data_IF_367573561865
#
_entry.id   IF_367573561865
#
_cell.length_a   1.000
_cell.length_b   1.000
_cell.length_c   1.000
_cell.angle_alpha   90.00
_cell.angle_beta   90.00
_cell.angle_gamma   90.00
#
_symmetry.space_group_name_H-M   'P 1'
#
loop_
_entity.id
_entity.type
_entity.pdbx_description
1 polymer ?
#
# COMPACT_ATOMS: atom_id res chain seq x y z
N UNK A 1 17.19 -6.66 20.60
CA UNK A 1 15.92 -7.66 19.69
C UNK A 1 16.15 -8.79 20.19
N UNK A 2 15.01 -9.26 20.45
CA UNK A 2 14.61 -10.86 20.70
C UNK A 2 15.10 -11.62 19.09
N UNK A 3 16.14 -12.84 19.29
CA UNK A 3 16.44 -13.11 17.81
C UNK A 3 14.91 -14.05 17.78
N UNK A 4 14.57 -14.43 16.20
CA UNK A 4 13.62 -15.42 16.37
C UNK A 4 13.92 -16.80 16.60
N UNK A 5 15.28 -17.02 17.04
CA UNK A 5 15.88 -18.12 17.21
C UNK A 5 15.12 -18.52 18.82
N UNK A 6 14.63 -17.63 19.73
CA UNK A 6 15.02 -17.59 21.07
C UNK A 6 13.34 -18.38 21.44
N UNK A 7 12.46 -18.37 20.10
CA UNK A 7 11.34 -19.09 20.31
C UNK A 7 10.75 -19.90 19.28
N UNK A 8 10.49 -21.48 19.86
CA UNK A 8 10.51 -22.60 19.15
C UNK A 8 9.14 -22.37 17.67
N UNK A 9 8.24 -21.13 18.33
CA UNK A 9 6.90 -21.47 17.46
C UNK A 9 7.60 -20.65 16.05
N UNK A 10 8.37 -19.60 16.16
CA UNK A 10 8.80 -18.72 14.89
C UNK A 10 9.97 -19.17 14.32
N UNK A 11 10.34 -20.32 15.00
CA UNK A 11 11.54 -21.17 14.16
C UNK A 11 10.54 -22.60 12.65
N UNK A 12 9.03 -22.96 13.07
CA UNK A 12 8.51 -23.57 12.48
C UNK A 12 7.91 -22.72 11.34
N UNK A 13 7.75 -21.28 11.41
CA UNK A 13 7.52 -20.14 10.13
C UNK A 13 8.60 -19.48 9.74
N UNK A 14 9.40 -19.83 9.79
CA UNK A 14 10.31 -19.16 9.30
C UNK A 14 10.52 -18.21 7.73
N UNK A 15 9.92 -19.15 7.18
CA UNK A 15 9.59 -18.68 6.06
C UNK A 15 8.38 -16.82 5.67
N UNK A 16 7.39 -16.88 6.84
CA UNK A 16 7.18 -15.70 6.89
C UNK A 16 8.17 -14.39 7.29
N UNK A 17 8.97 -14.71 7.39
CA UNK A 17 9.99 -13.72 7.97
C UNK A 17 11.00 -13.42 6.89
N UNK A 18 11.06 -14.18 5.51
CA UNK A 18 11.76 -14.48 4.54
C UNK A 18 10.85 -13.14 3.57
N UNK A 19 11.87 -12.76 2.80
CA UNK A 19 11.66 -11.45 1.62
C UNK A 19 10.82 -12.10 0.42
N UNK A 20 9.25 -11.79 0.23
CA UNK A 20 8.56 -12.37 -0.60
C UNK A 20 8.62 -12.32 -1.78
N UNK A 21 9.62 -13.03 -2.75
CA UNK A 21 10.23 -12.88 -3.75
C UNK A 21 8.93 -12.87 -5.26
N UNK A 22 8.15 -12.93 -4.89
CA UNK A 22 7.16 -12.94 -6.06
C UNK A 22 5.54 -12.26 -5.93
N UNK A 23 4.95 -11.72 -6.89
CA UNK A 23 3.56 -11.08 -6.61
C UNK A 23 2.52 -12.93 -5.56
N UNK A 24 1.51 -12.43 -4.78
CA UNK A 24 0.22 -13.42 -4.25
C UNK A 24 0.37 -13.81 -5.64
N UNK A 25 -0.58 -15.24 -5.37
CA UNK A 25 -0.98 -16.10 -5.93
C UNK A 25 -2.48 -15.53 -6.73
N UNK A 26 -2.99 -15.49 -8.07
CA UNK A 26 -4.02 -15.08 -8.72
C UNK A 26 -5.27 -15.82 -8.08
N UNK A 27 -6.35 -14.93 -7.20
CA UNK A 27 -7.31 -14.88 -6.56
C UNK A 27 -8.93 -15.35 -7.67
N UNK A 28 -9.28 -15.94 -6.92
CA UNK A 28 -10.37 -16.26 -8.24
C UNK A 28 -11.20 -14.87 -7.79
N UNK A 29 -11.30 -13.53 -6.58
CA UNK A 29 -12.07 -12.72 -6.73
C UNK A 29 -11.21 -11.64 -6.75
N UNK A 30 -11.24 -10.81 -7.61
CA UNK A 30 -10.52 -9.31 -8.29
C UNK A 30 -10.90 -8.35 -7.11
N UNK A 31 -10.11 -7.52 -6.55
CA UNK A 31 -10.88 -6.12 -5.97
C UNK A 31 -11.32 -5.32 -7.16
N UNK A 32 -12.40 -5.29 -6.76
CA UNK A 32 -12.80 -3.87 -7.78
C UNK A 32 -13.38 -2.48 -7.20
N UNK A 33 -13.27 -1.32 -7.42
CA UNK A 33 -13.67 -0.04 -6.65
C UNK A 33 -14.49 0.65 -7.34
N UNK A 34 -16.06 0.71 -7.07
CA UNK A 34 -17.28 1.14 -7.40
C UNK A 34 -16.96 2.79 -7.38
N UNK A 35 -17.01 3.42 -8.30
CA UNK A 35 -17.53 5.20 -8.48
C UNK A 35 -18.73 5.68 -8.77
N UNK A 36 -18.81 6.65 -8.45
CA UNK A 36 -20.13 6.57 -8.46
C UNK A 36 -20.75 7.82 -9.68
N UNK A 37 -21.51 7.24 -10.07
CA UNK A 37 -21.79 7.76 -12.00
C UNK A 37 -22.18 8.95 -12.33
N UNK A 38 -21.43 9.34 -13.21
CA UNK A 38 -21.44 10.81 -13.91
C UNK A 38 -20.23 11.95 -13.53
N UNK A 39 -19.71 11.30 -12.15
CA UNK A 39 -18.39 12.07 -11.60
C UNK A 39 -17.44 12.37 -12.99
N UNK A 40 -16.71 14.03 -13.28
CA UNK A 40 -16.07 14.15 -14.11
C UNK A 40 -14.47 13.43 -13.43
N UNK A 41 -13.43 13.00 -14.84
CA UNK A 41 -12.32 12.41 -13.82
C UNK A 41 -11.70 13.41 -13.78
N UNK A 42 -11.04 13.64 -12.65
CA UNK A 42 -10.17 14.32 -11.81
C UNK A 42 -9.00 14.52 -12.53
N UNK A 43 -8.67 14.75 -13.61
CA UNK A 43 -7.15 14.76 -14.39
C UNK A 43 -6.59 16.48 -13.52
N UNK A 44 -5.88 16.16 -12.56
CA UNK A 44 -5.13 17.61 -12.15
C UNK A 44 -3.97 17.18 -12.47
N UNK A 45 -3.18 18.63 -12.98
CA UNK A 45 -2.08 18.92 -13.85
C UNK A 45 -1.10 17.92 -12.58
N UNK A 46 0.08 17.07 -12.30
CA UNK A 46 1.05 16.70 -11.99
C UNK A 46 1.87 17.90 -11.42
N UNK A 47 1.89 17.65 -10.28
CA UNK A 47 2.75 18.69 -9.73
C UNK A 47 4.21 18.63 -9.73
N UNK A 48 5.07 19.67 -10.08
CA UNK A 48 5.74 20.26 -10.51
C UNK A 48 6.90 19.29 -9.63
N UNK A 49 7.50 18.91 -9.64
CA UNK A 49 9.11 18.09 -9.02
C UNK A 49 10.14 18.80 -9.30
N UNK A 50 10.99 18.67 -8.40
CA UNK A 50 12.64 18.83 -8.54
C UNK A 50 13.50 17.59 -9.37
N UNK A 51 14.45 18.34 -10.07
CA UNK A 51 15.10 17.27 -10.56
C UNK A 51 15.76 16.29 -9.51
N UNK A 52 15.93 16.44 -8.21
CA UNK A 52 16.16 14.95 -7.43
C UNK A 52 15.16 13.93 -7.02
N UNK A 53 13.96 14.44 -7.21
CA UNK A 53 12.83 14.06 -6.64
C UNK A 53 12.17 13.16 -7.65
N UNK A 54 12.26 13.56 -9.05
CA UNK A 54 12.02 13.07 -9.98
C UNK A 54 12.87 11.78 -10.54
N UNK A 55 14.34 11.99 -9.70
CA UNK A 55 15.07 10.64 -10.24
C UNK A 55 14.74 9.88 -9.20
N UNK A 56 14.78 10.01 -8.16
CA UNK A 56 13.70 9.18 -6.62
C UNK A 56 12.95 8.87 -7.37
N UNK A 57 11.95 8.95 -7.75
CA UNK A 57 10.80 8.63 -8.69
C UNK A 57 10.63 7.52 -9.37
N UNK A 58 11.75 8.08 -10.49
CA UNK A 58 12.00 6.80 -11.53
C UNK A 58 12.96 5.84 -10.83
N UNK A 59 13.43 5.62 -10.18
CA UNK A 59 14.38 4.60 -9.43
C UNK A 59 13.34 3.93 -8.70
N UNK A 60 12.38 4.13 -7.74
CA UNK A 60 11.42 3.76 -7.48
C UNK A 60 9.98 3.14 -8.36
N UNK A 61 10.16 3.75 -9.27
CA UNK A 61 8.80 3.12 -10.25
C UNK A 61 10.08 1.82 -10.83
N UNK A 62 10.56 1.89 -11.66
CA UNK A 62 11.83 0.88 -11.82
C UNK A 62 11.94 -0.31 -11.21
N UNK A 63 12.16 -0.06 -9.88
CA UNK A 63 12.36 -1.08 -8.72
C UNK A 63 10.89 -1.72 -9.13
N UNK A 64 9.73 -1.15 -8.62
CA UNK A 64 8.23 -1.85 -8.07
C UNK A 64 8.24 -2.53 -9.72
N UNK A 65 8.27 -2.26 -10.68
CA UNK A 65 8.18 -2.48 -11.87
C UNK A 65 9.12 -4.04 -12.43
N UNK A 66 9.88 -3.90 -12.22
CA UNK A 66 11.38 -5.41 -12.16
C UNK A 66 10.59 -6.28 -11.09
N UNK A 67 9.79 -5.93 -10.11
CA UNK A 67 9.17 -7.19 -8.89
C UNK A 67 8.04 -7.49 -9.58
N UNK A 68 7.15 -6.17 -10.77
CA UNK A 68 6.04 -6.88 -11.40
C UNK A 68 5.12 -6.40 -10.55
N UNK A 69 4.83 -5.69 -9.48
CA UNK A 69 3.89 -5.30 -8.49
C UNK A 69 2.96 -3.93 -9.51
N UNK A 70 3.41 -3.52 -10.32
CA UNK A 70 2.56 -2.42 -11.73
C UNK A 70 2.83 -2.78 -12.34
N UNK A 71 1.92 -2.16 -13.90
CA UNK A 71 2.46 -2.17 -15.46
C UNK A 71 1.96 -1.46 -15.71
N UNK A 72 2.93 -0.67 -16.67
CA UNK A 72 1.93 0.43 -17.54
C UNK A 72 0.29 0.35 -18.32
N UNK A 73 -0.55 1.46 -17.94
CA UNK A 73 -1.64 1.28 -18.26
C UNK A 73 -2.26 2.79 -18.71
N UNK A 74 -3.07 2.51 -19.54
CA UNK A 74 -3.26 3.52 -20.17
C UNK A 74 -4.84 3.75 -19.42
N UNK A 75 -4.89 5.12 -18.30
CA UNK A 75 -5.85 5.04 -17.54
C UNK A 75 -5.74 6.66 -17.55
N UNK A 76 -7.67 7.02 -17.77
CA UNK A 76 -8.00 8.10 -17.48
C UNK A 76 -8.10 9.09 -16.25
N UNK A 77 -7.84 7.98 -15.45
CA UNK A 77 -7.81 8.36 -13.67
C UNK A 77 -5.86 8.71 -13.62
N UNK A 78 -5.91 10.61 -12.76
CA UNK A 78 -4.40 10.19 -12.40
C UNK A 78 -4.26 11.05 -11.47
N UNK A 79 -3.75 10.10 -10.63
CA UNK A 79 -3.14 11.01 -9.04
C UNK A 79 -1.74 11.20 -8.99
N UNK A 80 -1.68 12.80 -8.01
CA UNK A 80 -0.43 13.27 -8.12
C UNK A 80 0.62 12.02 -6.90
N UNK A 81 1.77 12.29 -7.12
CA UNK A 81 2.40 11.11 -6.13
C UNK A 81 3.63 12.72 -5.24
N UNK A 82 3.18 12.60 -3.70
CA UNK A 82 3.72 13.24 -3.06
C UNK A 82 5.14 12.24 -2.47
N UNK A 83 6.22 12.56 -2.19
CA UNK A 83 7.85 12.17 -1.18
C UNK A 83 7.67 13.11 -0.03
N UNK A 84 7.09 12.73 1.16
CA UNK A 84 7.20 13.10 2.30
C UNK A 84 8.38 12.52 2.58
N UNK A 85 9.26 13.01 3.90
CA UNK A 85 10.36 12.99 4.29
C UNK A 85 10.14 11.39 5.44
N UNK A 86 10.56 10.99 5.55
CA UNK A 86 10.71 9.63 7.30
C UNK A 86 11.39 10.36 8.29
N UNK A 87 11.39 9.88 9.22
CA UNK A 87 11.92 10.17 10.35
C UNK A 87 13.52 10.35 10.30
N UNK A 88 14.18 9.26 9.32
CA UNK A 88 14.99 8.70 8.84
C UNK A 88 15.96 9.44 7.76
N UNK A 89 15.15 10.54 7.18
CA UNK A 89 15.43 11.63 5.72
C UNK A 89 15.40 10.90 5.16
N UNK A 90 14.47 9.72 4.95
CA UNK A 90 14.74 9.17 3.45
C UNK A 90 13.05 9.54 3.15
N UNK A 91 12.67 9.49 1.64
CA UNK A 91 12.04 10.08 0.90
C UNK A 91 10.96 8.29 0.70
N UNK A 92 9.57 8.83 0.91
CA UNK A 92 8.39 7.58 1.05
C UNK A 92 7.49 8.40 -0.23
N UNK A 93 7.71 7.24 -1.55
CA UNK A 93 6.31 7.56 -2.52
C UNK A 93 5.47 7.18 -1.96
N UNK A 94 4.42 8.52 -1.66
CA UNK A 94 2.94 8.46 -1.70
C UNK A 94 2.19 8.74 -2.98
N UNK A 95 0.89 8.12 -3.22
CA UNK A 95 0.22 8.39 -4.08
C UNK A 95 -1.50 8.92 -3.09
N UNK A 96 -1.70 10.03 -3.86
CA UNK A 96 -2.83 10.78 -3.29
C UNK A 96 -3.90 10.60 -3.50
N UNK A 97 -4.47 9.58 -2.74
CA UNK A 97 -5.58 9.18 -3.48
C UNK A 97 -7.02 9.96 -2.61
N UNK A 98 -6.70 11.21 -2.16
CA UNK A 98 -8.06 11.61 -1.65
C UNK A 98 -9.09 12.25 -2.78
N UNK A 99 -9.05 12.41 -4.09
CA UNK A 99 -9.51 12.87 -5.04
C UNK A 99 -10.46 11.18 -5.41
N UNK A 100 -9.87 10.56 -5.59
CA UNK A 100 -10.47 8.87 -5.82
C UNK A 100 -11.88 9.01 -4.75
N UNK A 101 -10.55 8.68 -3.71
CA UNK A 101 -11.57 8.45 -2.07
C UNK A 101 -13.34 9.45 -2.12
N UNK A 102 -13.35 10.38 -2.84
CA UNK A 102 -14.44 11.36 -2.92
C UNK A 102 -15.76 10.85 -3.51
N UNK A 103 -15.07 10.13 -5.06
CA UNK A 103 -15.97 9.51 -5.96
C UNK A 103 -16.43 8.19 -5.84
N UNK A 104 -15.34 7.57 -4.75
CA UNK A 104 -15.84 5.85 -4.40
C UNK A 104 -16.73 6.23 -3.74
N UNK A 105 -17.58 4.40 -4.21
CA UNK A 105 -19.00 4.28 -3.23
C UNK A 105 -18.40 4.00 -1.97
N UNK A 106 -18.78 4.14 -1.10
CA UNK A 106 -18.05 3.62 0.05
C UNK A 106 -18.29 2.09 0.76
N UNK A 107 -18.05 1.32 0.95
CA UNK A 107 -18.54 0.10 1.26
C UNK A 107 -18.84 -0.12 2.91
N UNK A 108 -20.44 0.09 3.02
CA UNK A 108 -21.06 -0.44 4.11
C UNK A 108 -20.71 -1.06 5.38
N UNK A 109 -19.54 -2.11 4.69
CA UNK A 109 -19.47 -3.64 5.57
C UNK A 109 -19.07 -3.16 7.24
N UNK A 110 -20.09 -3.74 8.13
CA UNK A 110 -19.79 -3.56 9.73
C UNK A 110 -18.51 -3.84 9.61
N UNK A 111 -17.34 -2.97 10.62
CA UNK A 111 -16.20 -2.93 11.20
C UNK A 111 -16.17 -3.24 12.57
N UNK A 112 -15.48 -4.72 12.34
CA UNK A 112 -15.92 -4.89 13.95
C UNK A 112 -14.78 -3.25 14.73
N UNK A 113 -15.17 -2.95 16.39
CA UNK A 113 -15.01 -2.40 17.00
C UNK A 113 -13.93 -2.58 17.63
N UNK A 114 -12.93 -1.29 17.71
CA UNK A 114 -11.80 -1.59 18.43
C UNK A 114 -11.09 -1.77 19.19
N UNK A 115 -12.15 -1.17 20.41
CA UNK A 115 -12.23 -1.95 21.63
C UNK A 115 -12.52 -3.62 21.93
N UNK A 116 -13.17 -4.18 21.10
CA UNK A 116 -13.64 -5.65 20.49
C UNK A 116 -12.14 -6.16 20.39
N UNK A 117 -11.63 -5.65 19.13
CA UNK A 117 -10.37 -6.46 18.71
C UNK A 117 -9.17 -6.44 20.12
N UNK A 118 -8.90 -5.26 20.62
CA UNK A 118 -7.80 -5.16 22.03
C UNK A 118 -8.52 -6.09 22.90
N UNK A 119 -9.59 -6.17 23.02
CA UNK A 119 -10.29 -7.30 24.55
C UNK A 119 -9.43 -8.52 24.05
N UNK A 120 -10.07 -9.22 22.66
CA UNK A 120 -9.31 -10.03 22.03
C UNK A 120 -7.96 -10.90 22.16
N UNK A 121 -7.05 -9.36 22.18
CA UNK A 121 -5.89 -9.72 22.46
C UNK A 121 -5.07 -9.40 23.68
N UNK A 122 -5.68 -9.25 24.48
CA UNK A 122 -5.61 -8.76 26.32
C UNK A 122 -5.03 -9.58 26.35
N UNK A 123 -4.78 -10.70 26.22
CA UNK A 123 -3.85 -12.26 26.77
C UNK A 123 -2.68 -12.35 25.94
N UNK A 124 -2.24 -12.13 25.05
CA UNK A 124 -1.51 -12.54 23.77
C UNK A 124 -0.51 -11.86 24.34
N UNK A 125 0.59 -12.60 24.19
CA UNK A 125 2.14 -12.29 25.05
C UNK A 125 3.00 -12.21 24.10
N UNK A 126 2.69 -12.81 22.78
CA UNK A 126 3.49 -12.19 21.12
C UNK A 126 2.28 -11.50 19.97
N UNK A 127 3.17 -11.15 19.29
CA UNK A 127 2.31 -10.22 18.31
C UNK A 127 3.03 -9.97 17.06
#
# INVERSE_FOLDING_TARGET
>A
MSNIEDYAVLKEFEDVFKEIPRLPPKRDIDFSINLMPKESLVSKTPYRMSKPKLKNLQMQLEEILKKGYIQPSVSPWVAPVLFPKKKDGTLRLCIYFIQLNKVTIKNKYPLSRIDDLLYQLKDAKIF
#
